data_IF_646123777427
#
_entry.id   IF_646123777427
#
_cell.length_a   1.000
_cell.length_b   1.000
_cell.length_c   1.000
_cell.angle_alpha   90.00
_cell.angle_beta   90.00
_cell.angle_gamma   90.00
#
_symmetry.space_group_name_H-M   'P 1'
#
loop_
_entity.id
_entity.type
_entity.pdbx_description
1 polymer ?
#
# COMPACT_ATOMS: atom_id res chain seq x y z
N UNK A 1 8.84 6.83 -0.18
CA UNK A 1 8.39 6.17 1.43
C UNK A 1 8.04 4.86 1.15
N UNK A 2 9.19 3.42 1.09
CA UNK A 2 8.41 2.65 1.73
C UNK A 2 7.77 2.25 2.93
N UNK A 3 6.58 2.09 2.29
CA UNK A 3 5.35 1.63 3.63
C UNK A 3 5.85 -0.12 3.78
N UNK A 4 4.91 -0.31 5.19
CA UNK A 4 5.78 -1.19 5.69
C UNK A 4 4.14 -1.72 6.66
N UNK A 5 3.47 -3.13 6.20
CA UNK A 5 2.70 -3.83 7.18
C UNK A 5 3.09 -5.20 7.74
N UNK A 6 2.95 -5.88 9.05
CA UNK A 6 2.67 -6.96 9.33
C UNK A 6 2.05 -7.61 8.18
N UNK A 7 2.79 -8.94 8.11
CA UNK A 7 2.04 -9.93 7.21
C UNK A 7 0.69 -10.98 7.73
N UNK A 8 -0.73 -10.63 7.47
CA UNK A 8 -2.04 -11.10 7.89
C UNK A 8 -1.50 -12.33 8.60
N UNK A 9 -0.85 -13.27 7.20
CA UNK A 9 -1.23 -14.63 7.29
C UNK A 9 -0.28 -15.04 8.29
N UNK A 10 1.10 -14.43 8.57
CA UNK A 10 1.87 -15.46 9.55
C UNK A 10 2.05 -14.37 11.14
N UNK A 11 1.76 -13.20 11.14
CA UNK A 11 1.94 -11.84 12.05
C UNK A 11 3.18 -11.48 12.20
N UNK A 12 4.03 -12.77 11.81
CA UNK A 12 5.86 -11.90 12.34
C UNK A 12 6.49 -11.86 11.05
N UNK A 13 5.91 -11.63 9.57
CA UNK A 13 7.08 -11.03 8.76
C UNK A 13 6.85 -9.75 8.59
N UNK A 14 6.79 -8.67 7.28
CA UNK A 14 6.59 -7.61 6.86
C UNK A 14 6.75 -7.52 5.74
N UNK A 15 5.61 -6.68 5.37
CA UNK A 15 5.53 -7.08 3.95
C UNK A 15 5.45 -4.88 3.52
N UNK A 16 6.29 -5.06 2.80
CA UNK A 16 7.01 -3.53 2.44
C UNK A 16 6.29 -3.20 0.71
N UNK A 17 5.94 -2.16 0.39
CA UNK A 17 5.04 -1.74 -0.65
C UNK A 17 5.34 -0.28 -0.52
N UNK A 18 4.79 0.16 -2.03
CA UNK A 18 4.84 1.73 -2.28
C UNK A 18 3.36 1.99 -2.73
N UNK A 19 2.74 2.88 -1.86
CA UNK A 19 0.93 3.25 -2.02
C UNK A 19 0.81 3.45 -3.39
N UNK A 20 1.97 3.99 -4.10
CA UNK A 20 2.13 4.14 -5.75
C UNK A 20 2.08 2.65 -6.73
N UNK A 21 2.31 1.70 -6.30
CA UNK A 21 2.21 0.21 -6.51
C UNK A 21 0.97 -0.38 -5.81
N UNK A 22 0.36 0.27 -5.25
CA UNK A 22 -0.57 -0.72 -4.54
C UNK A 22 -2.26 -0.69 -5.34
N UNK A 23 -2.25 0.95 -6.24
CA UNK A 23 -2.97 1.00 -7.17
C UNK A 23 -2.81 0.32 -8.22
N UNK A 24 -1.88 0.04 -8.67
CA UNK A 24 -1.79 -0.71 -10.12
C UNK A 24 -1.46 -2.01 -10.03
N UNK A 25 -2.32 -2.56 -8.69
CA UNK A 25 -2.53 -3.71 -8.74
C UNK A 25 -1.32 -4.47 -8.66
N UNK A 26 -0.02 -4.55 -8.38
CA UNK A 26 1.19 -5.31 -8.17
C UNK A 26 0.60 -6.61 -6.58
N UNK A 27 1.59 -7.38 -7.03
CA UNK A 27 1.50 -7.84 -5.96
C UNK A 27 2.83 -8.12 -4.80
N UNK A 28 2.67 -7.89 -3.36
CA UNK A 28 3.96 -8.04 -2.59
C UNK A 28 4.01 -9.09 -1.72
N UNK A 29 5.01 -9.89 -1.85
CA UNK A 29 5.71 -10.85 -0.54
C UNK A 29 5.93 -10.72 1.16
N UNK A 30 5.64 -11.14 1.59
CA UNK A 30 6.23 -11.46 2.73
C UNK A 30 7.84 -11.52 2.71
N UNK A 31 8.47 -10.84 3.28
CA UNK A 31 10.28 -11.31 3.84
C UNK A 31 10.18 -12.16 4.88
N UNK A 32 9.52 -13.29 5.42
CA UNK A 32 9.45 -14.25 6.32
C UNK A 32 10.20 -15.24 6.14
N UNK A 33 11.39 -15.80 6.19
CA UNK A 33 11.45 -16.92 5.30
C UNK A 33 10.62 -18.54 5.39
N UNK A 34 10.07 -18.28 6.82
CA UNK A 34 8.73 -19.25 6.51
C UNK A 34 7.67 -18.98 6.18
N UNK A 35 7.36 -18.04 6.02
CA UNK A 35 6.06 -17.51 5.21
C UNK A 35 6.41 -16.56 3.86
N UNK A 36 6.41 -17.69 2.88
CA UNK A 36 6.44 -17.05 1.53
C UNK A 36 4.93 -16.90 0.75
N UNK A 37 4.57 -15.95 1.73
CA UNK A 37 2.70 -15.96 1.07
C UNK A 37 3.14 -14.47 0.76
N UNK A 38 2.57 -14.57 -0.99
CA UNK A 38 2.14 -13.17 -1.79
C UNK A 38 0.40 -12.99 -1.42
N UNK A 39 0.30 -11.18 -1.68
CA UNK A 39 -0.70 -10.94 -1.42
C UNK A 39 -0.90 -9.88 -2.17
N UNK A 40 -1.79 -9.77 -2.68
CA UNK A 40 -2.44 -8.77 -4.48
C UNK A 40 -3.75 -8.09 -3.86
N UNK A 41 -3.74 -7.05 -4.06
CA UNK A 41 -5.05 -6.36 -3.89
C UNK A 41 -6.12 -6.45 -4.79
N UNK A 42 -7.15 -7.04 -4.15
CA UNK A 42 -8.50 -7.11 -5.09
C UNK A 42 -8.60 -6.18 -6.03
N UNK A 43 -8.94 -6.58 -7.24
CA UNK A 43 -9.32 -5.06 -8.37
C UNK A 43 -10.69 -3.88 -7.87
N UNK A 44 -11.22 -4.43 -6.98
CA UNK A 44 -12.37 -3.68 -6.16
C UNK A 44 -12.02 -2.97 -5.68
N UNK A 45 -10.73 -3.06 -4.60
CA UNK A 45 -10.23 -2.14 -3.31
C UNK A 45 -9.38 -1.39 -3.95
N UNK A 46 -8.99 -1.72 -5.39
CA UNK A 46 -7.60 -1.25 -5.93
C UNK A 46 -8.73 0.77 -6.50
N UNK A 47 -9.64 0.67 -6.64
CA UNK A 47 -10.52 1.74 -6.83
C UNK A 47 -10.62 2.99 -5.89
N UNK A 48 -11.13 2.18 -4.55
CA UNK A 48 -11.25 2.63 -2.95
C UNK A 48 -9.93 3.34 -2.83
N UNK A 49 -8.59 2.51 -2.81
CA UNK A 49 -7.28 3.40 -2.72
C UNK A 49 -6.69 4.13 -3.62
N UNK A 50 -7.47 4.32 -4.82
CA UNK A 50 -6.67 5.33 -5.83
C UNK A 50 -7.27 6.49 -5.59
N UNK A 51 -8.71 6.51 -5.34
CA UNK A 51 -9.69 7.83 -4.92
C UNK A 51 -9.38 8.10 -3.35
N UNK A 52 -8.81 7.28 -2.55
CA UNK A 52 -8.26 7.88 -1.46
C UNK A 52 -7.19 9.16 -1.51
N UNK A 53 -6.36 7.94 -2.35
CA UNK A 53 -4.55 8.71 -2.62
C UNK A 53 -4.82 9.97 -3.76
N UNK A 54 -5.60 10.11 -4.21
CA UNK A 54 -6.02 11.26 -5.16
C UNK A 54 -6.53 12.54 -3.90
N UNK A 55 -7.74 11.93 -3.27
CA UNK A 55 -7.62 13.21 -2.42
C UNK A 55 -6.64 13.52 -1.12
N UNK A 56 -5.86 12.68 -0.82
CA UNK A 56 -4.99 13.02 -0.15
C UNK A 56 -3.60 13.72 -0.87
N UNK A 57 -3.04 13.69 -2.50
CA UNK A 57 -2.63 14.59 -2.88
C UNK A 57 -3.09 15.97 -2.99
N UNK A 58 -4.66 16.16 -3.18
CA UNK A 58 -5.23 17.25 -3.17
C UNK A 58 -5.22 18.39 -1.95
N UNK A 59 -5.37 17.62 -0.67
CA UNK A 59 -5.04 17.97 0.82
C UNK A 59 -3.72 18.45 0.90
N UNK A 60 -2.90 17.56 0.25
CA UNK A 60 -1.15 17.85 0.32
C UNK A 60 -0.90 19.04 -0.35
N UNK A 61 -1.55 19.70 -1.61
CA UNK A 61 -1.39 20.41 -2.52
C UNK A 61 -1.99 21.57 -1.62
N UNK A 62 -2.72 21.61 -1.47
CA UNK A 62 -3.92 22.87 -1.21
C UNK A 62 -2.91 23.08 0.67
N UNK A 63 -2.15 22.98 1.35
CA UNK A 63 -1.36 22.90 2.44
C UNK A 63 -0.48 23.65 2.19
N UNK A 64 0.46 23.31 0.85
CA UNK A 64 1.17 24.28 0.04
C UNK A 64 0.90 25.33 0.08
N UNK A 65 -0.16 25.51 -0.63
CA UNK A 65 -0.66 27.07 -0.86
C UNK A 65 -0.73 28.03 0.23
N UNK A 66 -0.74 27.44 1.80
CA UNK A 66 -0.97 28.36 2.60
C UNK A 66 -0.06 29.17 3.48
N UNK A 67 1.01 28.94 2.56
CA UNK A 67 2.89 29.43 3.59
C UNK A 67 3.46 30.38 2.78
#
# INVERSE_FOLDING_TARGET
>A
MKNKINCPVCEKGEIHFDLNFLVTGTSFSCSYSDCLTTIKLPKDSQHSVKSVLEGLKEISLQKKQLI
#
